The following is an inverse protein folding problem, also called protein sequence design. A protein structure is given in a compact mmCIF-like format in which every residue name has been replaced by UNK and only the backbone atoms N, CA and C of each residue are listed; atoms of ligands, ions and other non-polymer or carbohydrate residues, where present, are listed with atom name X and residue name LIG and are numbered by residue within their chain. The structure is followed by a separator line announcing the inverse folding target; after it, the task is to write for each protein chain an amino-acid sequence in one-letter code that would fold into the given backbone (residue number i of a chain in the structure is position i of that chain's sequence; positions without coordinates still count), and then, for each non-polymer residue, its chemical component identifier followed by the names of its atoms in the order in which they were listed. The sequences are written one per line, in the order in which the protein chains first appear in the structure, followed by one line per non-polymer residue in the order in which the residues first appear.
data_IF_557617657024
#
_entry.id   IF_557617657024
#
_cell.length_a   1.000
_cell.length_b   1.000
_cell.length_c   1.000
_cell.angle_alpha   90.00
_cell.angle_beta   90.00
_cell.angle_gamma   90.00
#
_symmetry.space_group_name_H-M   'P 1'
#
loop_
_entity.id
_entity.type
_entity.pdbx_description
1 polymer ?
#
# COMPACT_ATOMS: atom_id res chain seq x y z
N UNK A 1 16.69 -13.52 5.46
CA UNK A 1 15.08 -13.25 4.69
C UNK A 1 14.75 -11.81 4.41
N UNK A 2 13.97 -11.22 4.04
CA UNK A 2 13.70 -9.84 4.06
C UNK A 2 12.55 -9.97 4.60
N UNK A 3 12.32 -8.79 5.82
CA UNK A 3 10.97 -8.96 6.38
C UNK A 3 10.71 -7.95 6.31
N UNK A 4 8.82 -8.83 5.82
CA UNK A 4 7.41 -8.02 5.45
C UNK A 4 6.23 -7.74 6.64
N UNK A 5 5.78 -7.23 6.29
CA UNK A 5 4.41 -6.66 7.29
C UNK A 5 3.15 -6.73 6.23
N UNK A 6 2.29 -6.98 6.77
CA UNK A 6 0.85 -6.68 5.73
C UNK A 6 0.10 -6.22 7.04
N UNK A 7 -1.07 -5.68 6.25
CA UNK A 7 -2.06 -5.53 7.78
C UNK A 7 -3.59 -5.77 6.66
N UNK A 8 -4.77 -6.21 7.72
CA UNK A 8 -5.75 -6.21 7.24
C UNK A 8 -6.43 -5.42 7.17
N UNK A 9 -7.44 -5.10 6.49
CA UNK A 9 -8.11 -4.53 5.54
C UNK A 9 -8.98 -3.34 6.74
N UNK A 10 -8.78 -3.55 8.26
CA UNK A 10 -9.79 -3.21 9.04
C UNK A 10 -8.54 -2.54 9.79
N UNK A 11 -7.22 -2.48 9.98
CA UNK A 11 -6.67 -2.20 9.97
C UNK A 11 -6.30 -0.12 10.05
N UNK A 12 -6.70 0.51 10.81
CA UNK A 12 -6.84 1.68 10.96
C UNK A 12 -5.77 2.24 9.60
N UNK A 13 -4.50 2.26 9.55
CA UNK A 13 -3.64 2.62 8.47
C UNK A 13 -4.56 2.11 7.15
N UNK A 14 -4.23 0.71 7.30
CA UNK A 14 -4.96 0.38 5.64
C UNK A 14 -6.16 0.96 5.10
N UNK A 15 -7.19 1.22 6.40
CA UNK A 15 -8.63 1.71 6.23
C UNK A 15 -8.43 2.65 5.52
N UNK A 16 -7.82 3.80 6.02
CA UNK A 16 -7.17 5.43 5.22
C UNK A 16 -6.87 5.02 4.05
N UNK A 17 -5.86 3.91 3.72
CA UNK A 17 -5.32 3.95 2.49
C UNK A 17 -6.65 3.61 1.48
N UNK A 18 -6.96 2.49 1.64
CA UNK A 18 -8.45 2.20 1.15
C UNK A 18 -9.19 2.93 0.18
N UNK A 19 -9.74 4.15 1.87
CA UNK A 19 -10.71 5.32 1.65
C UNK A 19 -9.82 6.32 -0.07
N UNK A 20 -8.50 6.47 0.84
CA UNK A 20 -7.55 7.51 -0.11
C UNK A 20 -7.68 6.97 -1.64
N UNK A 21 -7.30 5.56 -1.93
CA UNK A 21 -6.88 5.18 -3.10
C UNK A 21 -8.92 4.90 -4.21
N UNK A 22 -10.03 4.64 -3.44
CA UNK A 22 -11.15 4.68 -3.79
C UNK A 22 -11.50 6.01 -4.01
N UNK A 23 -11.22 7.06 -3.47
CA UNK A 23 -11.47 8.50 -3.64
C UNK A 23 -10.89 8.99 -4.82
N UNK A 24 -9.43 8.90 -4.92
CA UNK A 24 -8.56 8.79 -6.34
C UNK A 24 -9.40 8.17 -7.54
N UNK A 25 -9.58 6.48 -7.41
CA UNK A 25 -10.31 6.30 -8.47
C UNK A 25 -11.15 6.57 -8.64
N UNK A 26 -12.31 6.76 -8.34
CA UNK A 26 -13.43 7.34 -8.53
C UNK A 26 -13.33 8.89 -9.35
N UNK A 27 -12.26 9.56 -9.37
CA UNK A 27 -12.14 10.45 -9.53
C UNK A 27 -11.18 10.65 -10.90
N UNK A 28 -10.30 9.66 -10.88
CA UNK A 28 -9.88 8.87 -12.46
C UNK A 28 -11.07 8.19 -13.43
N UNK A 29 -12.44 7.95 -12.53
CA UNK A 29 -12.89 7.28 -13.49
C UNK A 29 -13.99 7.62 -14.45
N UNK A 30 -13.97 9.11 -13.89
CA UNK A 30 -15.06 10.36 -14.10
C UNK A 30 -14.44 11.62 -14.94
N UNK A 31 -13.45 11.25 -14.98
CA UNK A 31 -12.15 12.14 -15.62
C UNK A 31 -10.75 11.80 -15.31
N UNK A 32 -11.10 11.07 -16.64
CA UNK A 32 -9.23 10.70 -17.05
C UNK A 32 -8.30 11.75 -16.80
N UNK A 33 -8.51 12.28 -17.35
CA UNK A 33 -7.81 13.83 -16.67
C UNK A 33 -7.61 14.43 -15.81
N UNK A 34 -8.09 13.68 -14.29
CA UNK A 34 -7.53 14.26 -13.30
C UNK A 34 -6.06 14.69 -12.64
N UNK A 35 -6.15 15.23 -11.78
CA UNK A 35 -4.80 15.15 -10.96
C UNK A 35 -5.17 15.50 -10.02
N UNK A 36 -4.87 14.84 -8.66
CA UNK A 36 -5.53 14.73 -7.37
C UNK A 36 -4.05 14.14 -6.50
N UNK A 37 -3.83 14.81 -5.11
CA UNK A 37 -2.67 14.52 -3.99
C UNK A 37 -4.24 14.68 -3.03
N UNK A 38 -4.19 13.67 -2.50
CA UNK A 38 -4.90 13.52 -0.69
C UNK A 38 -4.44 12.91 0.18
N UNK A 39 -4.19 13.55 1.18
CA UNK A 39 -4.24 12.48 2.57
C UNK A 39 -5.47 12.03 3.35
N UNK A 40 -5.69 10.96 3.76
CA UNK A 40 -6.54 10.29 4.76
C UNK A 40 -6.40 10.12 6.23
N UNK A 41 -6.72 10.66 7.54
CA UNK A 41 -6.28 10.78 8.47
C UNK A 41 -7.66 10.39 9.30
N UNK A 42 -8.15 9.33 10.11
CA UNK A 42 -8.88 9.72 10.84
C UNK A 42 -9.26 8.38 12.30
N UNK A 43 -10.03 8.36 12.79
CA UNK A 43 -10.64 7.06 14.00
C UNK A 43 -11.05 7.81 14.81
N UNK A 44 -11.83 7.34 16.15
CA UNK A 44 -12.83 7.80 16.70
C UNK A 44 -13.47 8.54 16.81
N UNK A 45 -14.24 8.45 15.43
CA UNK A 45 -15.79 8.98 15.47
C UNK A 45 -15.35 10.29 14.31
N UNK A 46 -14.14 10.26 13.55
CA UNK A 46 -14.10 11.24 12.24
C UNK A 46 -12.56 10.33 11.64
N UNK A 47 -12.82 11.18 10.50
CA UNK A 47 -12.52 11.06 9.27
C UNK A 47 -11.90 12.17 8.41
N UNK A 48 -10.76 12.73 8.10
CA UNK A 48 -10.48 13.85 7.81
C UNK A 48 -9.49 13.37 6.20
N UNK A 49 -10.38 14.54 5.21
CA UNK A 49 -9.75 14.16 3.85
C UNK A 49 -8.94 15.18 3.52
N UNK A 50 -7.67 15.73 3.31
CA UNK A 50 -7.41 17.05 2.31
C UNK A 50 -6.39 16.66 1.17
N UNK A 51 -6.31 17.65 0.16
CA UNK A 51 -5.69 17.95 -0.46
C UNK A 51 -5.97 18.38 -1.53
N UNK A 52 -5.85 18.61 -3.03
CA UNK A 52 -5.53 19.37 -3.77
C UNK A 52 -6.39 18.52 -5.08
N UNK A 53 -7.04 19.19 -6.01
CA UNK A 53 -7.79 18.81 -6.70
C UNK A 53 -7.88 19.59 -8.65
N UNK A 54 -7.35 18.88 -9.31
CA UNK A 54 -8.20 19.34 -10.77
C UNK A 54 -8.72 17.94 -11.31
N UNK A 55 -9.84 18.62 -11.46
CA UNK A 55 -10.81 17.60 -11.89
C UNK A 55 -12.14 18.43 -12.73
N UNK A 56 -12.55 17.56 -13.86
CA UNK A 56 -14.10 17.84 -14.14
C UNK A 56 -15.20 17.10 -13.26
N UNK A 57 -14.43 15.96 -12.62
CA UNK A 57 -15.68 15.24 -12.00
C UNK A 57 -16.48 15.99 -10.76
N UNK A 58 -17.48 15.87 -10.71
CA UNK A 58 -18.19 16.53 -9.39
C UNK A 58 -19.32 15.18 -8.74
N UNK A 59 -19.17 14.53 -7.00
CA UNK A 59 -19.94 13.97 -6.77
C UNK A 59 -19.23 13.68 -5.20
N UNK A 60 -20.43 13.34 -4.29
CA UNK A 60 -20.40 12.71 -2.98
C UNK A 60 -19.05 12.06 -2.98
N UNK A 61 -18.23 13.00 -1.81
CA UNK A 61 -17.08 11.93 -1.27
C UNK A 61 -17.09 11.55 -0.53
N UNK A 62 -18.09 11.48 0.27
CA UNK A 62 -18.89 11.17 1.77
C UNK A 62 -19.31 10.07 1.13
N UNK A 63 -19.69 9.64 0.48
CA UNK A 63 -20.54 8.33 0.01
C UNK A 63 -19.71 7.66 -0.41
N UNK A 64 -18.60 7.44 -1.40
CA UNK A 64 -17.52 7.07 -1.37
C UNK A 64 -16.72 6.46 0.19
N UNK A 65 -16.57 7.56 0.43
CA UNK A 65 -15.97 6.98 2.19
C UNK A 65 -16.78 5.94 2.67
N UNK A 66 -17.97 5.99 3.31
CA UNK A 66 -19.05 5.21 3.70
C UNK A 66 -18.98 3.58 2.67
N UNK A 67 -19.16 3.75 1.48
CA UNK A 67 -18.77 2.57 0.89
C UNK A 67 -17.47 1.84 1.24
N UNK A 68 -17.02 2.54 1.19
CA UNK A 68 -15.71 2.17 1.43
C UNK A 68 -15.13 1.11 2.56
N UNK A 69 -15.67 1.94 3.43
CA UNK A 69 -15.21 1.63 5.20
C UNK A 69 -16.73 0.16 5.06
N UNK A 70 -17.79 0.38 4.61
CA UNK A 70 -19.03 -0.75 4.61
C UNK A 70 -18.15 -1.88 4.09
N UNK A 71 -17.06 -1.64 3.02
CA UNK A 71 -16.76 -3.20 2.32
C UNK A 71 -15.65 -4.18 3.09
N UNK A 72 -14.92 -3.16 3.83
CA UNK A 72 -14.34 -4.04 5.04
C UNK A 72 -14.74 -3.98 6.23
N UNK A 73 -15.93 -3.76 6.33
CA UNK A 73 -16.55 -4.67 7.64
C UNK A 73 -16.47 -3.34 8.58
N UNK A 74 -16.66 -1.97 8.30
CA UNK A 74 -16.26 -0.45 9.44
C UNK A 74 -17.96 -0.50 9.29
N UNK A 75 -18.28 0.11 10.52
CA UNK A 75 -19.95 0.58 10.66
C UNK A 75 -19.68 1.66 10.18
N UNK A 76 -20.70 3.15 9.87
CA UNK A 76 -20.84 4.16 9.46
C UNK A 76 -20.19 5.58 10.59
N UNK A 77 -19.98 4.94 11.58
CA UNK A 77 -19.54 5.63 12.81
C UNK A 77 -18.80 6.60 12.75
N UNK A 78 -18.18 6.33 11.50
CA UNK A 78 -17.09 8.01 11.27
C UNK A 78 -17.58 8.99 10.10
N UNK A 79 -17.70 9.91 11.31
CA UNK A 79 -17.72 11.14 10.22
C UNK A 79 -17.05 12.07 9.49
N UNK A 80 -17.04 11.98 7.94
CA UNK A 80 -16.39 12.72 7.34
C UNK A 80 -16.29 13.83 7.22
N UNK A 81 -14.96 14.52 7.29
CA UNK A 81 -14.90 15.90 6.95
C UNK A 81 -13.78 15.51 5.33
N UNK A 82 -14.32 16.57 4.38
CA UNK A 82 -13.86 16.59 2.87
C UNK A 82 -13.06 17.99 3.06
N UNK A 83 -12.32 18.20 3.25
CA UNK A 83 -11.44 19.46 2.34
C UNK A 83 -10.23 19.13 1.06
N UNK A 84 -11.32 18.90 -0.55
CA UNK A 84 -10.29 19.13 -1.15
C UNK A 84 -10.61 20.15 -2.26
N UNK A 85 -9.19 21.18 -2.44
CA UNK A 85 -9.11 22.33 -3.12
C UNK A 85 -9.15 22.54 -4.20
N UNK A 86 -9.88 22.80 -5.09
CA UNK A 86 -9.50 23.22 -6.58
C UNK A 86 -7.64 23.92 -7.08
N UNK A 87 -7.02 23.52 -7.72
CA UNK A 87 -5.63 23.69 -7.69
C UNK A 87 -5.98 24.91 -9.06
N UNK A 88 -5.33 26.23 -8.64
CA UNK A 88 -5.59 27.35 -9.98
C UNK A 88 -4.28 27.58 -10.39
N UNK A 89 -4.52 28.54 -11.47
CA UNK A 89 -3.61 29.81 -11.90
C UNK A 89 -2.05 28.29 -12.11
N UNK A 90 -0.89 29.48 -11.42
CA UNK A 90 0.43 28.63 -12.16
C UNK A 90 0.73 27.60 -11.22
N UNK A 91 0.19 27.15 -10.55
CA UNK A 91 0.31 26.02 -9.72
C UNK A 91 -0.74 24.63 -10.26
N UNK A 92 -1.35 25.08 -11.42
CA UNK A 92 -2.24 24.52 -11.56
C UNK A 92 -1.13 24.00 -13.15
N UNK A 93 0.07 24.63 -13.76
CA UNK A 93 0.36 24.05 -14.71
C UNK A 93 1.40 23.37 -13.96
N UNK A 94 1.88 23.72 -12.87
CA UNK A 94 3.12 22.74 -12.36
C UNK A 94 2.88 21.46 -12.27
N UNK A 95 1.24 21.57 -11.27
CA UNK A 95 0.91 20.13 -10.84
C UNK A 95 0.08 19.17 -12.24
N UNK A 96 0.18 19.69 -13.51
CA UNK A 96 0.65 18.96 -14.39
C UNK A 96 1.53 18.32 -15.40
N UNK A 97 2.81 19.09 -14.98
CA UNK A 97 3.84 18.48 -15.72
C UNK A 97 4.79 17.94 -15.21
N UNK A 98 5.32 16.63 -14.94
CA UNK A 98 5.93 15.86 -14.28
C UNK A 98 5.70 16.08 -12.69
N UNK A 99 7.40 15.36 -11.98
CA UNK A 99 7.55 15.91 -10.92
C UNK A 99 7.22 17.35 -10.28
N UNK A 100 6.46 17.41 -9.34
CA UNK A 100 5.98 18.88 -8.06
C UNK A 100 7.48 18.95 -7.20
N UNK A 101 7.65 17.77 -6.79
CA UNK A 101 8.83 18.37 -5.80
C UNK A 101 10.31 17.17 -6.11
N UNK A 102 11.64 17.26 -5.70
CA UNK A 102 12.21 16.37 -6.05
C UNK A 102 11.87 14.93 -5.27
N UNK A 103 11.70 13.98 -5.77
CA UNK A 103 11.23 12.80 -5.46
C UNK A 103 11.81 11.09 -5.94
N UNK A 104 12.29 10.15 -5.18
CA UNK A 104 13.63 8.97 -5.19
C UNK A 104 12.45 8.78 -5.18
N UNK A 105 12.11 7.02 -6.22
CA UNK A 105 11.29 6.23 -5.99
C UNK A 105 11.86 5.46 -5.92
N UNK A 106 11.28 3.69 -5.93
CA UNK A 106 12.16 2.62 -5.53
C UNK A 106 12.06 1.47 -6.34
N UNK A 107 12.60 0.53 -7.54
CA UNK A 107 11.47 -0.55 -7.81
C UNK A 107 12.49 -1.48 -7.69
N UNK A 108 11.91 -3.18 -7.08
CA UNK A 108 13.07 -4.15 -6.33
C UNK A 108 12.14 -5.25 -7.21
N UNK A 109 12.70 -6.37 -7.47
CA UNK A 109 12.29 -7.74 -7.92
C UNK A 109 13.66 -8.48 -7.72
N UNK A 110 12.98 -9.51 -7.65
CA UNK A 110 13.82 -11.19 -7.04
C UNK A 110 13.33 -12.28 -7.60
N UNK A 111 13.97 -13.12 -7.73
CA UNK A 111 13.33 -14.57 -8.46
C UNK A 111 13.23 -15.48 -7.48
N UNK A 112 13.36 -14.70 -6.16
CA UNK A 112 12.35 -15.73 -5.31
C UNK A 112 11.07 -16.29 -5.51
N UNK A 113 9.90 -15.82 -6.14
CA UNK A 113 8.59 -16.22 -6.24
C UNK A 113 8.36 -15.90 -7.42
N UNK A 114 7.20 -16.43 -8.14
CA UNK A 114 6.77 -15.97 -9.45
C UNK A 114 6.39 -14.50 -9.57
N UNK A 115 6.04 -13.99 -9.17
CA UNK A 115 5.43 -12.81 -8.53
C UNK A 115 6.43 -11.84 -9.16
N UNK A 116 7.64 -12.07 -8.50
CA UNK A 116 8.86 -11.54 -8.15
C UNK A 116 9.23 -10.37 -7.27
N UNK A 117 8.64 -11.23 -6.31
CA UNK A 117 8.71 -10.39 -4.39
C UNK A 117 9.45 -11.17 -3.80
N UNK A 118 9.91 -10.81 -2.56
CA UNK A 118 10.27 -11.69 -1.36
C UNK A 118 9.50 -12.45 -1.16
N UNK A 119 9.75 -13.37 -0.39
CA UNK A 119 9.21 -14.74 -0.24
C UNK A 119 7.95 -14.27 0.41
N UNK A 120 8.65 -13.99 2.20
CA UNK A 120 8.30 -13.05 3.31
C UNK A 120 7.45 -12.55 2.60
N UNK A 121 7.06 -11.41 1.83
CA UNK A 121 5.82 -10.85 1.38
C UNK A 121 4.42 -11.50 0.42
N UNK A 122 4.87 -12.82 0.09
CA UNK A 122 3.96 -13.51 -0.48
C UNK A 122 3.57 -14.29 0.66
N UNK A 123 4.12 -14.58 1.69
CA UNK A 123 3.41 -15.03 2.74
C UNK A 123 2.67 -14.49 3.57
N UNK A 124 3.15 -13.51 3.79
CA UNK A 124 2.69 -12.81 4.45
C UNK A 124 1.06 -12.04 4.13
N UNK A 125 0.64 -11.87 2.74
CA UNK A 125 -0.41 -11.35 2.22
C UNK A 125 -1.31 -12.46 2.05
N UNK A 126 -0.44 -13.85 1.86
CA UNK A 126 -1.84 -15.14 2.06
C UNK A 126 -2.16 -15.24 2.78
N UNK A 127 -1.50 -14.98 3.82
CA UNK A 127 -1.80 -15.44 5.60
C UNK A 127 -3.29 -14.26 5.64
N UNK A 128 -2.72 -12.87 5.63
CA UNK A 128 -3.93 -11.76 5.36
C UNK A 128 -4.79 -12.37 4.48
N UNK A 129 -4.47 -12.93 3.41
CA UNK A 129 -6.20 -12.94 2.36
C UNK A 129 -6.90 -14.17 3.32
N UNK A 130 -6.12 -15.11 3.95
CA UNK A 130 -7.07 -16.49 4.26
C UNK A 130 -7.58 -15.82 5.96
N UNK A 131 -7.17 -14.84 6.55
CA UNK A 131 -7.89 -14.25 7.85
C UNK A 131 -9.02 -13.45 7.52
N UNK A 132 -8.78 -12.84 6.46
CA UNK A 132 -9.67 -12.19 5.96
C UNK A 132 -10.89 -12.47 4.95
N UNK A 133 -10.68 -13.71 4.11
CA UNK A 133 -11.41 -14.23 4.25
C UNK A 133 -12.79 -15.19 4.85
N UNK A 134 -11.87 -15.84 6.08
CA UNK A 134 -12.24 -16.55 7.00
C UNK A 134 -13.40 -15.57 7.71
N UNK A 135 -12.64 -14.20 7.93
CA UNK A 135 -13.58 -13.71 9.10
C UNK A 135 -14.85 -13.22 8.06
N UNK A 136 -15.29 -13.30 6.59
CA UNK A 136 -16.19 -12.27 6.01
C UNK A 136 -17.18 -13.55 5.80
N UNK A 137 -16.74 -15.38 5.86
CA UNK A 137 -17.37 -16.24 5.10
C UNK A 137 -17.57 -16.94 5.83
N UNK A 138 -17.13 -17.57 7.02
CA UNK A 138 -17.01 -18.50 7.96
C UNK A 138 -17.46 -18.10 9.31
N UNK A 139 -18.73 -18.74 9.16
CA UNK A 139 -19.68 -18.07 10.44
C UNK A 139 -18.93 -18.94 12.04
N UNK A 140 -17.67 -19.63 11.87
CA UNK A 140 -17.01 -20.42 13.02
C UNK A 140 -15.99 -19.01 13.43
N UNK A 141 -15.58 -18.44 12.41
CA UNK A 141 -14.68 -17.43 12.90
C UNK A 141 -15.46 -15.85 13.03
N UNK A 142 -16.78 -15.78 13.47
CA UNK A 142 -17.21 -14.82 13.67
C UNK A 142 -16.70 -13.52 15.04
N UNK A 143 -15.59 -14.28 15.65
CA UNK A 143 -14.73 -13.64 16.76
C UNK A 143 -13.49 -12.81 16.23
N UNK A 144 -12.99 -13.14 14.62
CA UNK A 144 -11.90 -12.45 14.34
C UNK A 144 -12.12 -10.88 13.69
N UNK A 145 -11.67 -10.08 14.24
CA UNK A 145 -12.18 -8.56 13.99
C UNK A 145 -11.31 -8.23 12.29
N UNK A 146 -11.60 -6.84 12.18
CA UNK A 146 -11.19 -6.15 10.90
C UNK A 146 -9.75 -5.72 11.19
N UNK A 147 -9.57 -5.45 12.31
CA UNK A 147 -8.30 -4.99 12.73
C UNK A 147 -7.01 -6.24 12.64
N UNK A 148 -5.68 -6.02 12.21
CA UNK A 148 -4.75 -7.05 12.29
C UNK A 148 -3.47 -6.69 11.74
N UNK A 149 -2.73 -7.22 11.73
CA UNK A 149 -1.36 -7.23 10.67
C UNK A 149 -0.55 -8.89 10.98
N UNK A 150 0.49 -8.90 9.92
CA UNK A 150 0.69 -9.99 10.18
C UNK A 150 2.44 -9.71 9.46
N UNK A 151 3.40 -10.21 10.10
CA UNK A 151 5.07 -9.83 10.26
C UNK A 151 5.57 -10.90 9.89
N UNK A 152 6.43 -11.42 8.75
CA UNK A 152 7.03 -12.70 8.73
C UNK A 152 8.41 -12.41 8.07
N UNK A 153 9.49 -12.47 8.86
CA UNK A 153 10.95 -12.77 9.50
C UNK A 153 11.03 -13.88 9.89
N UNK A 154 12.37 -14.46 10.15
CA UNK A 154 12.58 -15.44 10.87
C UNK A 154 11.36 -16.43 11.87
N UNK A 155 10.36 -14.96 12.27
CA UNK A 155 9.22 -16.15 13.24
C UNK A 155 7.90 -15.21 12.56
N UNK A 156 7.01 -15.83 12.13
CA UNK A 156 5.93 -15.03 11.91
C UNK A 156 4.86 -14.36 13.11
N UNK A 157 4.65 -13.22 13.30
CA UNK A 157 4.30 -12.68 14.07
C UNK A 157 2.62 -12.16 13.91
N UNK A 158 2.00 -12.74 14.63
CA UNK A 158 0.19 -12.09 13.80
C UNK A 158 -0.01 -11.25 15.06
N UNK A 159 -1.07 -10.23 14.65
CA UNK A 159 -1.84 -9.59 15.72
C UNK A 159 -2.99 -9.52 15.32
N UNK A 160 -3.89 -9.49 15.63
CA UNK A 160 -5.38 -9.58 15.27
C UNK A 160 -6.61 -9.37 16.22
N UNK A 161 -7.43 -7.90 16.09
CA UNK A 161 -8.63 -8.21 16.84
C UNK A 161 -9.15 -9.00 17.08
N UNK A 162 -10.11 -9.67 18.55
CA UNK A 162 -10.65 -10.54 18.34
C UNK A 162 -11.76 -10.32 19.40
N UNK A 163 -13.12 -11.06 19.45
CA UNK A 163 -14.17 -10.86 20.54
C UNK A 163 -14.99 -11.83 20.91
N UNK A 164 -15.24 -12.05 22.44
CA UNK A 164 -15.96 -13.02 22.76
C UNK A 164 -15.33 -14.81 22.77
N UNK A 165 -14.33 -14.60 22.83
CA UNK A 165 -13.51 -15.96 22.73
C UNK A 165 -12.38 -15.56 23.35
N UNK A 166 -11.77 -16.32 24.35
CA UNK A 166 -10.53 -16.67 25.10
C UNK A 166 -8.68 -16.73 24.29
N UNK A 167 -8.48 -16.16 24.54
CA UNK A 167 -6.97 -15.47 23.96
C UNK A 167 -6.46 -16.90 23.43
N UNK A 168 -6.20 -17.62 24.48
CA UNK A 168 -5.82 -19.68 24.47
C UNK A 168 -6.40 -19.53 22.86
N UNK A 169 -7.42 -19.71 22.84
CA UNK A 169 -8.33 -20.32 21.85
C UNK A 169 -7.90 -19.39 20.33
N UNK A 170 -8.07 -18.03 20.41
CA UNK A 170 -7.17 -17.79 19.37
C UNK A 170 -5.77 -17.96 18.60
N UNK A 171 -5.17 -17.89 20.24
CA UNK A 171 -3.70 -17.77 19.41
C UNK A 171 -3.20 -19.65 19.05
N UNK A 172 -4.17 -20.70 19.21
CA UNK A 172 -4.17 -21.96 19.12
C UNK A 172 -5.10 -22.43 17.59
N UNK A 173 -5.95 -21.36 17.47
CA UNK A 173 -7.02 -21.91 16.00
C UNK A 173 -6.19 -21.29 14.76
N UNK A 174 -5.50 -19.80 15.07
CA UNK A 174 -4.57 -19.50 14.08
C UNK A 174 -3.55 -19.29 13.99
N UNK A 175 -2.48 -20.12 15.10
CA UNK A 175 -1.44 -21.02 14.81
C UNK A 175 -1.79 -22.20 13.92
N UNK A 176 -2.87 -23.12 13.98
CA UNK A 176 -3.28 -24.24 13.42
C UNK A 176 -3.45 -23.93 11.66
N UNK A 177 -3.86 -22.45 11.87
CA UNK A 177 -4.51 -22.02 10.31
C UNK A 177 -3.17 -22.01 9.74
N UNK A 178 -2.00 -21.01 10.19
CA UNK A 178 -0.96 -20.63 9.42
C UNK A 178 -0.24 -21.64 9.68
N UNK A 179 0.07 -23.00 10.11
CA UNK A 179 0.72 -24.06 9.85
C UNK A 179 0.17 -25.16 8.78
N UNK A 180 -0.97 -25.04 8.00
CA UNK A 180 -1.16 -25.65 7.01
C UNK A 180 -0.61 -24.71 5.67
N UNK A 181 -0.26 -23.45 6.17
CA UNK A 181 0.37 -22.18 5.18
C UNK A 181 1.66 -22.02 5.18
N UNK A 182 1.79 -22.44 6.12
CA UNK A 182 3.50 -22.32 6.60
C UNK A 182 4.41 -22.78 7.58
N UNK A 183 4.37 -24.50 7.70
CA UNK A 183 4.56 -25.83 7.94
C UNK A 183 6.35 -25.32 8.70
N UNK A 184 6.78 -25.53 9.48
CA UNK A 184 8.00 -25.67 10.48
C UNK A 184 8.12 -23.64 10.68
N UNK A 185 7.09 -22.85 10.97
CA UNK A 185 7.59 -21.52 11.28
C UNK A 185 6.90 -21.34 12.71
N UNK A 186 8.00 -20.50 13.76
CA UNK A 186 7.66 -20.40 14.73
C UNK A 186 6.22 -19.16 14.74
N UNK A 187 5.50 -18.89 15.37
CA UNK A 187 4.12 -18.42 14.76
C UNK A 187 3.86 -17.97 15.99
N UNK A 188 3.69 -16.54 16.35
CA UNK A 188 3.03 -16.31 17.34
C UNK A 188 1.84 -15.12 17.23
N UNK A 189 1.23 -14.87 18.21
CA UNK A 189 -0.60 -14.58 17.98
C UNK A 189 -0.55 -13.79 19.03
N UNK A 190 -0.90 -12.59 19.22
CA UNK A 190 -1.07 -12.03 20.12
C UNK A 190 -0.34 -11.89 21.51
N UNK A 191 1.12 -11.22 21.34
CA UNK A 191 2.12 -11.73 22.17
C UNK A 191 2.13 -11.03 23.28
N UNK A 192 1.02 -9.79 23.33
CA UNK A 192 0.61 -8.71 24.51
C UNK A 192 -0.23 -8.96 25.14
N UNK A 193 -0.95 -10.20 24.89
CA UNK A 193 -2.58 -10.24 25.61
C UNK A 193 -3.60 -10.07 24.26
N UNK A 194 -4.78 -10.38 25.31
CA UNK A 194 -6.08 -9.93 24.18
C UNK A 194 -5.84 -8.44 23.58
N UNK A 195 -6.57 -8.41 22.12
CA UNK A 195 -6.54 -7.17 22.01
C UNK A 195 -8.36 -7.16 21.29
N UNK A 196 -8.88 -6.85 22.24
CA UNK A 196 -10.25 -6.87 21.35
C UNK A 196 -11.38 -5.79 21.66
N UNK A 197 -10.64 -4.23 21.54
CA UNK A 197 -11.03 -3.05 21.21
C UNK A 197 -10.15 -2.39 20.83
N UNK A 198 -9.85 -2.37 19.02
CA UNK A 198 -8.97 -1.63 18.36
C UNK A 198 -9.86 -1.28 16.98
N UNK A 199 -9.29 -1.03 16.00
CA UNK A 199 -9.99 -1.01 14.52
C UNK A 199 -10.11 0.68 14.43
N UNK A 200 -10.16 1.23 13.59
CA UNK A 200 -10.25 2.74 13.17
C UNK A 200 -11.35 3.23 14.17
N UNK A 201 -12.07 2.77 14.83
CA UNK A 201 -13.38 3.27 15.25
C UNK A 201 -12.34 3.60 16.97
N UNK A 202 -11.60 2.93 16.91
CA UNK A 202 -11.03 3.69 18.88
C UNK A 202 -9.36 3.60 18.65
N UNK A 203 -8.62 3.59 17.54
CA UNK A 203 -7.22 4.04 17.20
C UNK A 203 -7.33 5.10 16.04
N UNK A 204 -6.25 5.65 15.95
CA UNK A 204 -6.37 6.43 14.73
C UNK A 204 -5.01 5.79 13.62
N UNK A 205 -6.08 6.23 12.30
CA UNK A 205 -4.92 5.48 11.30
C UNK A 205 -4.83 6.81 10.21
N UNK A 206 -3.56 6.65 9.55
CA UNK A 206 -3.45 7.56 8.35
C UNK A 206 -3.19 6.95 7.02
N UNK A 207 -3.36 6.87 5.68
CA UNK A 207 -3.04 6.96 4.25
C UNK A 207 -1.37 7.09 4.26
N UNK A 208 -0.46 6.49 3.34
CA UNK A 208 0.59 6.47 2.91
C UNK A 208 1.42 6.41 4.10
N UNK A 209 1.13 4.93 5.33
CA UNK A 209 2.23 4.86 6.44
C UNK A 209 3.04 4.18 5.76
N UNK A 210 2.75 3.28 4.88
CA UNK A 210 3.93 2.12 4.55
C UNK A 210 4.65 2.70 3.38
N UNK A 211 5.84 2.82 3.81
CA UNK A 211 7.04 3.09 2.81
C UNK A 211 8.06 2.13 2.13
N UNK A 212 7.22 0.74 2.72
CA UNK A 212 8.69 -0.19 2.62
C UNK A 212 7.73 -1.50 1.62
N UNK A 213 7.37 -0.74 0.52
CA UNK A 213 6.81 -2.09 -0.04
C UNK A 213 7.46 -3.05 -1.09
N UNK A 214 8.36 -4.03 -0.50
CA UNK A 214 9.47 -4.79 -0.60
C UNK A 214 9.55 -5.21 0.59
N UNK A 215 9.97 -5.37 1.51
CA UNK A 215 10.08 -5.64 2.97
C UNK A 215 11.24 -4.55 3.60
N UNK A 216 10.90 -4.75 4.72
CA UNK A 216 11.51 -3.21 6.10
C UNK A 216 13.40 -3.75 5.41
N UNK A 217 13.82 -4.52 4.83
CA UNK A 217 15.27 -4.43 4.92
C UNK A 217 16.10 -3.71 3.42
N UNK A 218 14.57 -3.09 2.38
CA UNK A 218 14.86 -2.51 1.54
C UNK A 218 14.52 -1.02 1.79
N UNK A 219 15.13 -0.17 0.82
CA UNK A 219 15.13 1.09 1.34
C UNK A 219 13.81 1.67 1.23
N UNK A 220 13.34 2.65 1.89
CA UNK A 220 12.00 3.15 2.00
C UNK A 220 11.85 3.94 0.58
N UNK A 221 10.60 4.23 -0.03
CA UNK A 221 10.08 4.96 -1.10
C UNK A 221 8.94 5.80 -0.40
N UNK A 222 8.51 7.39 -0.97
CA UNK A 222 7.48 7.99 -0.87
C UNK A 222 6.40 6.94 -0.97
N UNK A 223 4.98 7.15 0.13
CA UNK A 223 4.15 6.97 -0.48
C UNK A 223 3.48 7.35 -1.83
N UNK A 224 2.79 6.24 -2.45
CA UNK A 224 2.18 6.64 -3.88
C UNK A 224 0.16 6.43 -3.44
N UNK A 225 0.30 6.41 -2.16
CA UNK A 225 -1.30 6.46 -2.11
C UNK A 225 -2.03 7.53 -1.85
N UNK A 226 -3.10 7.66 -2.17
CA UNK A 226 -3.90 8.94 -2.37
C UNK A 226 -3.40 10.08 -3.01
N UNK A 227 -2.28 9.28 -4.79
CA UNK A 227 -2.06 10.33 -5.84
C UNK A 227 -2.51 9.87 -7.11
N UNK A 228 -3.06 10.33 -8.09
CA UNK A 228 -3.03 9.99 -9.17
C UNK A 228 -1.83 9.17 -10.26
N UNK A 229 -2.50 8.68 -10.94
CA UNK A 229 -1.32 7.69 -11.82
C UNK A 229 -0.01 8.80 -12.64
N UNK A 230 -0.50 9.75 -12.43
CA UNK A 230 0.30 10.63 -13.67
C UNK A 230 1.88 11.34 -13.00
N UNK A 231 1.52 11.12 -11.26
CA UNK A 231 2.64 11.40 -10.09
C UNK A 231 3.93 10.52 -10.09
N UNK A 232 5.10 10.89 -9.76
CA UNK A 232 6.29 10.50 -10.00
C UNK A 232 6.17 9.54 -9.26
N UNK A 233 5.90 9.96 -7.83
CA UNK A 233 5.84 8.80 -6.50
C UNK A 233 5.01 7.40 -7.50
N UNK A 234 3.63 7.43 -7.99
CA UNK A 234 3.52 6.87 -8.42
C UNK A 234 4.06 5.90 -9.40
N UNK A 235 3.76 6.81 -10.38
CA UNK A 235 4.19 6.44 -11.99
C UNK A 235 5.60 5.84 -11.89
N UNK A 236 6.58 6.66 -11.12
CA UNK A 236 7.58 6.46 -11.17
C UNK A 236 8.02 5.13 -10.21
N UNK A 237 7.08 4.98 -9.30
CA UNK A 237 7.63 3.20 -8.54
C UNK A 237 7.33 2.60 -9.50
N UNK A 238 6.44 2.88 -10.26
CA UNK A 238 5.80 1.61 -11.09
C UNK A 238 6.69 0.72 -12.60
N UNK A 239 7.42 2.26 -12.74
CA UNK A 239 8.38 2.03 -14.35
C UNK A 239 9.77 1.17 -13.10
N UNK A 240 10.32 1.77 -12.33
CA UNK A 240 11.14 1.60 -11.57
C UNK A 240 11.09 0.18 -11.23
N UNK A 241 9.42 -0.26 -10.96
CA UNK A 241 9.03 -1.73 -10.67
C UNK A 241 9.33 -2.77 -11.71
N UNK A 242 9.15 -1.91 -12.92
CA UNK A 242 8.81 -2.96 -14.38
C UNK A 242 10.31 -2.93 -14.85
N UNK A 243 11.52 -1.82 -14.56
CA UNK A 243 12.75 -1.87 -14.78
C UNK A 243 13.51 -3.16 -14.04
N UNK A 244 13.24 -2.90 -13.15
CA UNK A 244 13.99 -4.04 -11.74
C UNK A 244 13.56 -6.10 -12.40
N UNK A 245 12.21 -5.72 -12.88
CA UNK A 245 11.69 -6.65 -13.42
C UNK A 245 12.56 -6.99 -14.66
N UNK A 246 12.16 -6.62 -15.05
CA UNK A 246 13.18 -6.52 -16.79
C UNK A 246 15.08 -7.45 -16.00
N UNK A 247 15.33 -6.35 -15.50
CA UNK A 247 17.08 -6.66 -15.02
C UNK A 247 16.73 -8.14 -14.48
N UNK A 248 15.93 -8.70 -13.99
CA UNK A 248 15.55 -9.97 -13.17
C UNK A 248 15.32 -11.16 -14.38
N UNK A 249 14.22 -10.19 -15.59
CA UNK A 249 14.28 -11.72 -16.42
C UNK A 249 15.57 -11.71 -17.18
N UNK A 250 16.69 -10.45 -17.25
CA UNK A 250 17.99 -10.81 -18.33
C UNK A 250 18.83 -11.60 -17.11
N UNK A 251 18.50 -12.18 -15.88
CA UNK A 251 19.48 -12.87 -15.58
C UNK A 251 19.90 -12.56 -13.87
N UNK A 252 19.90 -10.98 -13.57
CA UNK A 252 19.55 -10.91 -12.02
C UNK A 252 19.03 -11.71 -11.07
N UNK A 253 19.42 -12.33 -10.03
CA UNK A 253 18.52 -13.22 -9.19
C UNK A 253 17.65 -11.98 -8.40
N UNK A 254 18.24 -10.91 -8.02
CA UNK A 254 17.64 -9.42 -7.40
C UNK A 254 17.53 -8.44 -8.11
N UNK A 255 17.33 -7.51 -8.14
CA UNK A 255 17.18 -6.23 -8.54
C UNK A 255 16.67 -5.16 -8.10
N UNK A 256 17.26 -3.67 -7.95
CA UNK A 256 17.17 -2.45 -6.92
C UNK A 256 17.36 -1.62 -7.92
N UNK A 257 16.30 -1.24 -8.12
CA UNK A 257 16.47 0.14 -9.34
C UNK A 257 15.72 1.32 -8.28
N UNK A 258 16.65 2.37 -8.58
CA UNK A 258 16.37 3.87 -7.81
C UNK A 258 16.46 4.80 -9.28
N UNK A 259 15.52 5.76 -9.28
CA UNK A 259 15.23 6.92 -10.04
C UNK A 259 14.55 7.97 -9.55
N UNK A 260 15.04 9.38 -9.62
CA UNK A 260 14.97 10.21 -8.92
C UNK A 260 14.74 11.26 -9.77
N UNK A 261 13.42 11.63 -9.95
CA UNK A 261 12.50 12.97 -10.90
C UNK A 261 13.09 14.23 -9.77
N UNK A 262 13.30 15.30 -10.92
CA UNK A 262 13.22 16.67 -10.48
C UNK A 262 12.07 17.42 -10.54
N UNK A 263 11.76 18.48 -9.89
CA UNK A 263 10.60 19.58 -10.16
C UNK A 263 10.53 19.53 -11.97
N UNK A 264 9.24 19.30 -12.50
CA UNK A 264 8.62 19.77 -14.36
C UNK A 264 9.47 18.82 -14.89
N UNK A 265 10.28 17.89 -14.23
CA UNK A 265 11.08 16.98 -15.24
C UNK A 265 10.06 15.81 -15.50
N UNK A 266 9.84 14.80 -16.63
CA UNK A 266 9.19 13.83 -17.01
C UNK A 266 10.26 12.73 -16.89
N UNK A 267 11.17 12.92 -17.09
CA UNK A 267 12.44 11.99 -16.88
C UNK A 267 13.24 11.91 -15.81
N UNK A 268 14.11 10.94 -15.20
CA UNK A 268 14.42 10.61 -14.27
C UNK A 268 15.87 11.56 -14.56
N UNK A 269 15.98 12.43 -13.46
CA UNK A 269 17.69 12.87 -13.52
C UNK A 269 18.42 12.24 -13.14
N UNK A 270 18.23 11.28 -11.82
CA UNK A 270 19.25 10.01 -11.76
C UNK A 270 18.42 8.72 -11.92
N UNK A 271 19.25 8.19 -12.33
CA UNK A 271 19.32 6.74 -12.60
C UNK A 271 19.84 5.46 -11.85
N UNK A 272 19.91 5.18 -11.17
CA UNK A 272 20.99 3.69 -10.06
C UNK A 272 19.85 2.29 -10.57
N UNK A 273 20.75 0.95 -10.82
CA UNK A 273 20.24 -0.31 -10.14
C UNK A 273 21.62 -0.66 -10.48
N UNK A 274 21.09 -1.79 -9.15
CA UNK A 274 21.87 -2.71 -8.46
C UNK A 274 21.68 -3.81 -8.44
N UNK A 275 22.44 -5.30 -8.50
CA UNK A 275 21.82 -6.56 -8.50
C UNK A 275 22.35 -7.09 -7.03
N UNK A 276 22.11 -8.23 -6.14
CA UNK A 276 22.20 -8.53 -5.29
C UNK A 276 22.98 -8.58 -4.54
N UNK A 277 24.36 -8.55 -4.99
CA UNK A 277 25.44 -8.37 -5.16
C UNK A 277 25.70 -6.95 -5.44
N UNK A 278 25.36 -6.06 -5.38
CA UNK A 278 25.51 -4.91 -4.99
C UNK A 278 26.20 -4.29 -6.69
N UNK A 279 26.64 -5.14 -7.71
CA UNK A 279 27.12 -4.82 -8.86
C UNK A 279 26.24 -3.75 -9.63
N UNK A 280 26.66 -2.63 -10.33
CA UNK A 280 26.03 -1.84 -11.18
C UNK A 280 25.32 -2.43 -12.01
N UNK A 281 24.18 -1.89 -12.48
CA UNK A 281 23.27 -2.68 -13.34
C UNK A 281 22.78 -1.32 -14.49
N UNK A 282 23.37 -0.17 -13.86
CA UNK A 282 22.25 1.06 -14.44
C UNK A 282 22.86 1.24 -16.08
N UNK A 283 23.46 1.11 -16.72
CA UNK A 283 24.09 0.88 -18.26
C UNK A 283 22.92 -0.03 -18.95
N UNK A 284 22.42 -0.57 -17.98
CA UNK A 284 21.49 -1.99 -18.65
C UNK A 284 20.00 -0.99 -19.15
N UNK A 285 19.77 0.01 -17.94
CA UNK A 285 18.38 0.45 -18.59
C UNK A 285 18.34 2.02 -19.27
N UNK A 286 17.81 1.75 -19.71
CA UNK A 286 17.39 3.19 -21.19
C UNK A 286 16.48 4.12 -19.93
N UNK A 287 16.89 5.48 -19.84
CA UNK A 287 16.17 6.31 -19.18
C UNK A 287 14.80 6.83 -19.80
N UNK A 288 14.71 6.87 -20.97
CA UNK A 288 13.33 6.86 -21.54
C UNK A 288 12.64 5.63 -21.50
N UNK A 289 13.07 4.56 -20.97
CA UNK A 289 12.13 3.84 -20.05
C UNK A 289 11.24 4.20 -18.49
N UNK A 290 11.93 5.14 -17.77
CA UNK A 290 11.35 5.28 -16.94
C UNK A 290 10.42 6.66 -17.00
N UNK A 291 9.83 7.44 -18.31
CA UNK A 291 9.76 8.37 -18.83
C UNK A 291 8.25 8.13 -18.14
N UNK A 292 8.11 9.82 -17.42
CA UNK A 292 6.12 9.73 -16.26
C UNK A 292 5.55 9.38 -17.63
N UNK A 293 5.57 9.90 -18.65
CA UNK A 293 4.31 9.95 -19.37
C UNK A 293 3.87 8.45 -20.43
N UNK A 294 4.70 7.39 -20.08
CA UNK A 294 5.03 6.32 -20.77
C UNK A 294 3.91 5.50 -19.72
N UNK A 295 3.59 5.78 -18.66
CA UNK A 295 2.03 5.51 -17.59
C UNK A 295 0.89 6.51 -18.30
N UNK A 296 0.18 5.34 -18.91
CA UNK A 296 -0.97 5.66 -19.72
C UNK A 296 -2.37 5.42 -18.93
N UNK A 297 -3.55 6.04 -18.89
CA UNK A 297 -4.95 5.70 -18.26
C UNK A 297 -5.38 4.22 -18.87
N UNK A 298 -4.55 3.78 -19.48
CA UNK A 298 -4.97 2.10 -20.49
C UNK A 298 -4.96 0.83 -19.22
N UNK A 299 -4.76 0.86 -17.98
CA UNK A 299 -4.87 0.19 -16.84
C UNK A 299 -5.87 -0.06 -15.96
#
# INVERSE_FOLDING_TARGET
MNPARIRLPGHPDAACDMVAEAIVDEYMRRDPDTRIALSVIGGRGALFVAGDVISAADFDVAQIIQRTLGTIGIGTELEPFVSLEPVVGERATLFRNGAEAPVVVIGYATRETEEMIPTSLVLAKTIVKELDLRRRTDEVWFWLGADGEVHVGERISIRVEHSAKPIEDVRREISALVEKIAPRHDVRVNELGSDEVRGIGNVMGASGRDIHPYGSALPSTPSSIGLDISRAEKAGAWLARAAARNLVTRGAQAALVRATYLPGERMPAHLEARDEKGRDLSRELARESLALDRVTHEW
#
